data_IF_347059003807
#
_entry.id   IF_347059003807
#
_cell.length_a   1.000
_cell.length_b   1.000
_cell.length_c   1.000
_cell.angle_alpha   90.00
_cell.angle_beta   90.00
_cell.angle_gamma   90.00
#
_symmetry.space_group_name_H-M   'P 1'
#
loop_
_entity.id
_entity.type
_entity.pdbx_description
1 polymer ?
#
# COMPACT_ATOMS: atom_id res chain seq x y z
N UNK A 1 -19.70 46.05 -8.93
CA UNK A 1 -19.97 46.74 -10.56
C UNK A 1 -21.33 47.73 -10.67
N UNK A 2 -20.55 49.20 -10.97
CA UNK A 2 -21.28 49.98 -11.19
C UNK A 2 -22.17 50.03 -12.49
N UNK A 3 -23.85 49.56 -12.15
CA UNK A 3 -24.62 49.42 -13.25
C UNK A 3 -25.16 50.90 -13.02
N UNK A 4 -24.64 51.62 -13.98
CA UNK A 4 -24.75 53.01 -14.51
C UNK A 4 -25.90 52.82 -15.24
N UNK A 5 -27.53 53.47 -14.76
CA UNK A 5 -29.17 52.94 -14.32
C UNK A 5 -29.30 53.76 -16.26
N UNK A 6 -28.02 54.59 -16.60
CA UNK A 6 -28.78 55.76 -17.61
C UNK A 6 -29.77 55.90 -18.52
N UNK A 7 -28.90 55.02 -19.89
CA UNK A 7 -29.27 54.62 -20.91
C UNK A 7 -30.98 54.46 -21.25
N UNK A 8 -30.85 53.30 -20.86
CA UNK A 8 -32.50 52.47 -20.77
C UNK A 8 -33.48 53.02 -20.07
N UNK A 9 -32.92 53.45 -18.69
CA UNK A 9 -34.08 54.33 -18.32
C UNK A 9 -34.35 56.04 -18.60
N UNK A 10 -33.44 56.49 -19.67
CA UNK A 10 -33.46 57.40 -20.34
C UNK A 10 -34.40 57.71 -21.30
N UNK A 11 -34.07 56.37 -22.01
CA UNK A 11 -35.21 56.20 -23.22
C UNK A 11 -36.12 56.08 -22.65
N UNK A 12 -36.79 55.40 -21.63
CA UNK A 12 -38.13 54.80 -20.99
C UNK A 12 -38.87 55.46 -20.88
N UNK A 13 -37.78 57.15 -19.86
CA UNK A 13 -38.58 58.18 -19.68
C UNK A 13 -38.83 59.10 -21.14
N UNK A 14 -38.18 59.47 -21.68
CA UNK A 14 -38.01 60.01 -22.87
C UNK A 14 -39.77 59.51 -23.28
N UNK A 15 -39.94 58.34 -23.85
CA UNK A 15 -41.00 57.38 -24.31
C UNK A 15 -42.71 57.77 -23.39
N UNK A 16 -42.14 58.04 -22.03
CA UNK A 16 -43.60 58.49 -21.07
C UNK A 16 -43.62 59.88 -21.31
N UNK A 17 -43.02 60.64 -21.23
CA UNK A 17 -43.19 61.90 -21.35
C UNK A 17 -43.66 62.38 -22.73
N UNK A 18 -43.17 61.63 -23.99
CA UNK A 18 -44.11 61.84 -25.26
C UNK A 18 -45.47 61.14 -25.14
N UNK A 19 -45.69 59.83 -24.56
CA UNK A 19 -46.88 59.38 -23.86
C UNK A 19 -48.16 60.21 -23.31
N UNK A 20 -47.53 61.24 -22.34
CA UNK A 20 -47.78 62.20 -21.55
C UNK A 20 -47.89 63.41 -22.25
N UNK A 21 -47.57 63.75 -23.41
CA UNK A 21 -47.49 64.83 -24.28
C UNK A 21 -49.30 64.58 -25.06
N UNK A 22 -49.05 63.37 -25.66
CA UNK A 22 -50.17 62.57 -26.15
C UNK A 22 -51.36 62.74 -25.85
N UNK A 23 -51.37 61.81 -24.51
CA UNK A 23 -52.53 62.01 -23.53
C UNK A 23 -53.36 63.04 -23.17
N UNK A 24 -52.35 64.28 -22.69
CA UNK A 24 -52.23 65.58 -22.49
C UNK A 24 -53.44 66.63 -23.79
N UNK A 25 -52.96 66.15 -24.69
CA UNK A 25 -53.88 66.77 -25.68
C UNK A 25 -54.65 66.74 -26.05
N UNK A 26 -55.12 68.33 -26.85
CA UNK A 26 -56.56 68.47 -26.72
C UNK A 26 -57.11 67.56 -28.26
N UNK A 27 -58.29 67.09 -28.01
CA UNK A 27 -59.10 65.81 -28.82
C UNK A 27 -59.95 66.61 -29.85
N UNK A 28 -59.98 66.58 -31.10
CA UNK A 28 -60.90 67.20 -32.01
C UNK A 28 -62.99 66.02 -31.76
N UNK A 29 -63.60 66.51 -31.78
CA UNK A 29 -65.09 66.13 -31.75
C UNK A 29 -65.04 65.18 -33.36
N UNK A 30 -65.61 63.80 -32.97
CA UNK A 30 -65.76 63.10 -34.10
C UNK A 30 -64.45 62.53 -34.97
N UNK A 31 -63.24 62.84 -34.31
CA UNK A 31 -62.06 62.38 -35.01
C UNK A 31 -61.23 61.48 -33.90
N UNK A 32 -60.27 60.92 -34.47
CA UNK A 32 -59.41 59.65 -33.41
C UNK A 32 -57.92 61.13 -33.46
N UNK A 33 -57.83 62.27 -33.48
CA UNK A 33 -57.04 63.33 -34.04
C UNK A 33 -56.82 63.82 -32.93
N UNK A 34 -55.46 63.95 -32.32
CA UNK A 34 -54.98 65.14 -31.65
C UNK A 34 -54.39 66.38 -31.62
N UNK A 35 -54.40 67.56 -30.89
CA UNK A 35 -53.37 68.40 -31.33
C UNK A 35 -52.52 68.24 -30.35
N UNK A 36 -51.34 68.41 -30.93
CA UNK A 36 -50.04 68.32 -30.40
C UNK A 36 -49.10 69.16 -30.34
N UNK A 37 -48.36 69.94 -29.30
CA UNK A 37 -47.40 70.69 -30.02
C UNK A 37 -45.84 69.82 -30.86
N UNK A 38 -45.58 70.36 -32.09
CA UNK A 38 -44.93 69.93 -33.21
C UNK A 38 -43.50 70.01 -32.74
N UNK A 39 -43.13 70.77 -32.10
CA UNK A 39 -41.64 71.01 -31.87
C UNK A 39 -40.64 70.08 -30.87
N UNK A 40 -42.22 70.32 -29.53
CA UNK A 40 -42.04 69.56 -28.32
C UNK A 40 -41.84 68.21 -28.55
N UNK A 41 -43.36 67.41 -29.69
CA UNK A 41 -43.17 66.05 -30.11
C UNK A 41 -42.31 65.76 -30.81
N UNK A 42 -41.11 66.50 -31.99
CA UNK A 42 -39.98 66.60 -32.70
C UNK A 42 -38.77 66.45 -31.87
N UNK A 43 -38.85 67.09 -30.54
CA UNK A 43 -37.78 67.23 -30.01
C UNK A 43 -37.37 65.96 -29.04
N UNK A 44 -38.96 65.09 -28.30
CA UNK A 44 -38.46 64.28 -27.66
C UNK A 44 -38.52 62.80 -29.02
N UNK A 45 -39.12 63.11 -29.56
CA UNK A 45 -38.44 61.75 -30.55
C UNK A 45 -37.33 61.78 -31.15
N UNK A 46 -36.24 62.94 -31.02
CA UNK A 46 -34.95 63.23 -31.71
C UNK A 46 -34.24 62.90 -30.31
N UNK A 47 -34.48 63.15 -29.06
CA UNK A 47 -33.84 62.48 -28.06
C UNK A 47 -34.15 60.88 -27.70
N UNK A 48 -35.00 60.45 -28.04
CA UNK A 48 -35.12 58.84 -28.15
C UNK A 48 -33.92 58.36 -29.23
N UNK A 49 -34.22 59.17 -30.78
CA UNK A 49 -33.86 58.49 -31.46
C UNK A 49 -32.01 58.54 -31.11
N UNK A 50 -31.45 59.32 -30.50
CA UNK A 50 -30.11 59.61 -29.98
C UNK A 50 -29.70 58.79 -28.58
N UNK A 51 -30.40 58.26 -27.94
CA UNK A 51 -30.76 57.57 -27.01
C UNK A 51 -30.52 56.01 -27.40
N UNK A 52 -31.52 55.49 -28.10
CA UNK A 52 -31.80 54.12 -28.70
C UNK A 52 -30.65 53.61 -29.11
N UNK A 53 -29.63 54.00 -29.58
CA UNK A 53 -28.03 53.47 -30.17
C UNK A 53 -27.12 52.65 -29.00
N UNK A 54 -27.21 53.61 -28.01
CA UNK A 54 -26.49 53.41 -26.65
C UNK A 54 -27.19 52.26 -25.71
N UNK A 55 -28.69 52.60 -25.67
CA UNK A 55 -29.10 51.63 -24.88
C UNK A 55 -29.14 50.38 -25.48
N UNK A 56 -29.18 49.91 -27.01
CA UNK A 56 -29.31 48.67 -27.56
C UNK A 56 -27.39 48.42 -27.66
N UNK A 57 -26.87 49.06 -27.95
CA UNK A 57 -25.55 48.19 -27.04
C UNK A 57 -24.81 47.89 -26.28
N UNK A 58 -25.83 48.86 -25.13
CA UNK A 58 -25.54 48.20 -23.88
C UNK A 58 -25.88 46.85 -23.61
N UNK A 59 -27.19 46.71 -23.92
CA UNK A 59 -27.54 45.31 -23.79
C UNK A 59 -27.00 44.27 -24.91
N UNK A 60 -26.43 44.78 -25.81
CA UNK A 60 -25.75 43.45 -26.29
C UNK A 60 -23.90 43.14 -25.77
N UNK A 61 -23.70 44.30 -25.08
CA UNK A 61 -22.54 44.38 -24.20
C UNK A 61 -22.51 43.67 -22.60
N UNK A 62 -23.83 43.35 -21.79
CA UNK A 62 -23.95 42.51 -21.01
C UNK A 62 -24.91 41.30 -21.30
N UNK A 63 -25.08 41.05 -22.67
CA UNK A 63 -25.24 39.72 -23.15
C UNK A 63 -23.88 39.08 -23.36
N UNK A 64 -22.95 39.64 -24.01
CA UNK A 64 -21.61 39.01 -24.41
C UNK A 64 -21.43 38.78 -22.87
N UNK A 65 -20.92 39.93 -21.99
CA UNK A 65 -20.67 39.25 -20.67
C UNK A 65 -20.97 38.50 -19.89
N UNK A 66 -22.22 38.35 -19.82
CA UNK A 66 -22.94 37.08 -19.49
C UNK A 66 -22.62 35.80 -19.97
N UNK A 67 -22.60 35.42 -21.49
CA UNK A 67 -21.70 34.24 -22.14
C UNK A 67 -20.51 34.42 -22.04
N UNK A 68 -19.53 35.52 -21.64
CA UNK A 68 -18.54 35.47 -21.32
C UNK A 68 -18.10 34.55 -19.86
N UNK A 69 -19.14 34.99 -19.34
CA UNK A 69 -18.87 34.48 -17.56
C UNK A 69 -19.76 32.91 -17.66
N UNK A 70 -20.61 32.63 -18.45
CA UNK A 70 -21.01 31.14 -18.68
C UNK A 70 -19.97 30.54 -18.92
N UNK A 71 -19.06 31.04 -20.32
CA UNK A 71 -18.50 29.90 -20.77
C UNK A 71 -17.34 29.56 -19.78
N UNK A 72 -16.85 30.35 -19.24
CA UNK A 72 -15.46 30.77 -18.21
C UNK A 72 -16.23 29.41 -17.30
N UNK A 73 -17.75 29.93 -16.34
CA UNK A 73 -17.62 29.09 -15.48
C UNK A 73 -18.23 27.57 -15.72
N UNK A 74 -18.30 27.58 -17.10
CA UNK A 74 -18.53 25.58 -17.71
C UNK A 74 -16.98 25.30 -17.92
N UNK A 75 -15.74 26.10 -18.26
CA UNK A 75 -14.77 25.68 -18.48
C UNK A 75 -13.96 25.11 -17.01
N UNK A 76 -14.35 26.24 -15.90
CA UNK A 76 -14.02 25.56 -14.46
C UNK A 76 -14.48 24.49 -13.83
N UNK A 77 -16.35 24.79 -14.38
CA UNK A 77 -16.50 23.52 -14.18
C UNK A 77 -16.18 21.91 -14.52
N UNK A 78 -15.84 22.14 -16.15
CA UNK A 78 -15.04 20.77 -16.23
C UNK A 78 -13.76 20.74 -15.92
N UNK A 79 -13.10 21.80 -15.61
CA UNK A 79 -11.50 21.71 -14.86
C UNK A 79 -12.04 21.12 -13.46
N UNK A 80 -12.75 21.15 -12.83
CA UNK A 80 -13.11 20.95 -11.21
C UNK A 80 -13.53 19.48 -11.34
N UNK A 81 -14.13 18.81 -12.09
CA UNK A 81 -14.76 17.31 -12.32
C UNK A 81 -13.31 16.34 -12.64
N UNK A 82 -12.78 17.07 -13.86
CA UNK A 82 -11.57 16.56 -14.31
C UNK A 82 -10.79 16.20 -13.17
N UNK A 83 -10.30 17.47 -12.10
CA UNK A 83 -9.44 17.00 -10.85
C UNK A 83 -10.35 15.82 -9.80
N UNK A 84 -11.62 16.43 -9.72
CA UNK A 84 -12.13 15.13 -8.92
C UNK A 84 -12.15 13.64 -9.51
N UNK A 85 -11.92 13.78 -10.43
CA UNK A 85 -11.75 12.25 -11.32
C UNK A 85 -10.57 11.89 -11.18
N UNK A 86 -9.45 12.38 -11.03
CA UNK A 86 -8.15 12.22 -11.37
C UNK A 86 -7.82 11.86 -9.37
N UNK A 87 -8.46 12.80 -8.57
CA UNK A 87 -8.41 12.65 -7.39
C UNK A 87 -9.37 11.16 -6.96
N UNK A 88 -10.09 11.24 -7.24
CA UNK A 88 -11.05 10.03 -6.93
C UNK A 88 -9.78 8.57 -7.22
N UNK A 89 -9.49 8.68 -8.44
CA UNK A 89 -8.91 7.41 -9.18
C UNK A 89 -7.48 6.86 -8.36
N UNK A 90 -6.38 8.06 -7.87
CA UNK A 90 -5.49 8.18 -7.30
C UNK A 90 -6.17 7.84 -5.69
N UNK A 91 -7.12 8.16 -5.36
CA UNK A 91 -7.39 7.70 -3.70
C UNK A 91 -7.73 6.20 -4.39
N UNK A 92 -8.37 5.90 -4.87
CA UNK A 92 -8.55 4.37 -4.94
C UNK A 92 -7.71 3.38 -5.77
N UNK A 93 -6.21 3.48 -6.23
CA UNK A 93 -5.32 3.17 -6.46
C UNK A 93 -4.69 3.31 -5.19
N UNK A 94 -4.49 4.09 -4.51
CA UNK A 94 -4.05 4.14 -3.17
C UNK A 94 -4.30 3.32 -2.08
N UNK A 95 -5.55 3.01 -2.36
CA UNK A 95 -6.34 2.25 -0.84
C UNK A 95 -5.97 0.82 -1.79
N UNK A 96 -6.31 0.51 -2.14
CA UNK A 96 -6.05 -0.72 -3.32
C UNK A 96 -4.46 -1.33 -3.11
N UNK A 97 -3.57 -0.28 -3.18
CA UNK A 97 -2.60 -0.67 -2.89
C UNK A 97 -2.08 -0.99 -1.01
N UNK A 98 -2.93 -0.17 -0.36
CA UNK A 98 -2.41 -0.67 0.87
C UNK A 98 -3.17 -1.84 0.97
N UNK A 99 -4.40 -2.39 0.44
CA UNK A 99 -5.15 -3.50 0.94
C UNK A 99 -4.32 -4.70 0.75
N UNK A 100 -3.63 -4.28 -0.73
CA UNK A 100 -2.96 -5.37 -1.20
C UNK A 100 -1.77 -5.49 -0.59
N UNK A 101 -0.93 -4.98 0.16
CA UNK A 101 -0.02 -4.86 0.87
C UNK A 101 0.10 -5.36 2.49
N UNK A 102 -1.48 -5.01 3.05
CA UNK A 102 -1.96 -5.86 3.65
C UNK A 102 -1.95 -7.01 3.90
N UNK A 103 -2.95 -7.89 2.74
CA UNK A 103 -2.89 -9.18 2.55
C UNK A 103 -1.74 -9.78 1.98
N UNK A 104 -0.82 -9.07 1.69
CA UNK A 104 0.75 -9.51 1.48
C UNK A 104 1.47 -10.21 2.76
N UNK A 105 1.40 -8.56 3.75
CA UNK A 105 2.20 -8.81 5.03
C UNK A 105 1.27 -10.23 5.89
N UNK A 106 -0.05 -9.84 5.70
CA UNK A 106 -0.75 -11.81 6.28
C UNK A 106 -0.15 -12.74 5.75
N UNK A 107 -0.32 -12.80 4.22
CA UNK A 107 0.69 -14.26 4.22
C UNK A 107 2.00 -14.59 4.36
N UNK A 108 2.96 -13.35 4.04
CA UNK A 108 4.16 -13.55 4.51
C UNK A 108 4.46 -14.08 6.57
N UNK A 109 3.49 -13.67 7.08
CA UNK A 109 3.51 -13.27 8.70
C UNK A 109 2.85 -14.80 8.64
N UNK A 110 1.43 -15.49 7.90
CA UNK A 110 1.12 -17.02 8.31
C UNK A 110 2.58 -17.99 7.68
N UNK A 111 2.69 -17.84 6.18
CA UNK A 111 3.99 -18.74 5.94
C UNK A 111 5.26 -18.60 7.03
N UNK A 112 5.45 -17.52 7.48
CA UNK A 112 6.53 -17.72 8.71
C UNK A 112 6.48 -18.28 10.05
N UNK A 113 5.11 -18.29 10.63
CA UNK A 113 4.28 -18.72 11.66
C UNK A 113 4.67 -20.46 11.53
N UNK A 114 4.10 -21.00 9.75
CA UNK A 114 3.76 -22.15 9.53
C UNK A 114 5.72 -22.96 9.31
N UNK A 115 6.39 -22.18 9.10
CA UNK A 115 7.64 -22.40 8.85
C UNK A 115 8.26 -22.27 10.23
N UNK A 116 8.01 -21.74 11.06
CA UNK A 116 8.09 -21.89 12.59
C UNK A 116 7.70 -23.09 13.39
N UNK A 117 6.45 -23.27 13.09
CA UNK A 117 5.87 -24.70 13.72
C UNK A 117 6.59 -25.60 13.13
N UNK A 118 7.00 -25.89 11.69
CA UNK A 118 7.13 -27.02 11.24
C UNK A 118 9.06 -27.30 11.71
N UNK A 119 10.06 -26.10 11.78
CA UNK A 119 10.96 -25.75 12.61
C UNK A 119 11.37 -26.23 13.95
N UNK A 120 10.46 -25.98 14.60
CA UNK A 120 9.95 -25.98 16.69
C UNK A 120 10.32 -28.18 16.20
N UNK A 121 8.62 -28.12 15.62
CA UNK A 121 8.61 -29.69 15.61
C UNK A 121 9.89 -30.40 14.99
N UNK A 122 10.38 -30.35 13.80
CA UNK A 122 11.89 -31.13 13.24
C UNK A 122 12.99 -30.85 13.96
N UNK A 123 13.01 -29.66 14.99
CA UNK A 123 14.22 -30.06 16.09
C UNK A 123 13.76 -30.72 17.15
N UNK A 124 12.44 -30.73 17.89
CA UNK A 124 12.39 -32.09 19.04
C UNK A 124 12.63 -33.49 18.12
N UNK A 125 11.97 -33.81 17.37
CA UNK A 125 12.13 -34.60 16.89
C UNK A 125 13.59 -35.28 16.53
N UNK A 126 14.39 -33.99 16.25
CA UNK A 126 15.66 -34.61 15.67
C UNK A 126 16.43 -34.53 17.40
N UNK A 127 16.07 -33.48 18.21
CA UNK A 127 16.42 -33.97 19.82
C UNK A 127 16.16 -35.50 20.57
N UNK A 128 14.87 -35.44 19.93
CA UNK A 128 14.48 -37.03 20.61
C UNK A 128 15.10 -38.33 20.00
N UNK A 129 15.25 -38.34 18.68
CA UNK A 129 16.10 -39.04 17.94
C UNK A 129 17.74 -39.06 18.47
N UNK A 130 18.05 -38.08 18.93
CA UNK A 130 19.18 -37.65 19.26
C UNK A 130 19.54 -38.56 20.76
N UNK A 131 18.73 -38.36 21.59
CA UNK A 131 18.96 -38.62 23.06
C UNK A 131 18.34 -40.39 23.17
N UNK A 132 17.91 -40.81 22.39
CA UNK A 132 17.33 -42.22 21.94
C UNK A 132 18.95 -42.56 21.79
N UNK A 133 19.25 -42.29 20.50
CA UNK A 133 20.46 -43.01 20.31
C UNK A 133 21.68 -43.00 21.60
N UNK A 134 21.93 -41.94 21.66
CA UNK A 134 23.20 -41.57 23.10
C UNK A 134 22.59 -42.58 23.75
N UNK A 135 20.93 -42.86 24.45
CA UNK A 135 21.22 -43.40 25.69
C UNK A 135 21.14 -45.36 25.27
N UNK A 136 21.14 -45.41 23.98
CA UNK A 136 21.56 -46.45 23.78
C UNK A 136 23.30 -47.40 23.69
N UNK A 137 24.21 -46.26 23.43
CA UNK A 137 25.68 -46.05 23.47
C UNK A 137 25.78 -45.74 25.11
N UNK A 138 25.15 -45.34 25.95
CA UNK A 138 25.49 -45.38 27.23
C UNK A 138 25.13 -46.83 28.19
N UNK A 139 23.92 -46.89 27.52
CA UNK A 139 23.88 -48.68 28.09
C UNK A 139 24.80 -48.99 27.40
N UNK A 140 25.37 -49.34 26.18
CA UNK A 140 26.20 -50.47 25.93
C UNK A 140 27.70 -50.07 26.44
N UNK A 141 27.77 -48.88 26.87
CA UNK A 141 29.66 -48.42 28.03
C UNK A 141 28.87 -48.99 29.02
N UNK A 142 27.93 -48.87 29.57
CA UNK A 142 27.12 -49.32 30.82
C UNK A 142 27.89 -50.92 30.97
N UNK A 143 26.73 -51.94 30.37
CA UNK A 143 27.47 -53.16 30.07
C UNK A 143 29.07 -53.31 29.92
N UNK A 144 30.00 -52.59 29.25
CA UNK A 144 30.62 -53.44 28.62
C UNK A 144 31.70 -53.17 30.24
N UNK A 145 31.46 -51.39 30.90
CA UNK A 145 31.85 -51.31 32.42
C UNK A 145 31.81 -52.34 33.26
N UNK A 146 30.09 -52.83 33.36
CA UNK A 146 29.73 -54.06 34.08
C UNK A 146 30.65 -55.13 34.10
N UNK A 147 30.68 -55.58 33.05
CA UNK A 147 31.75 -57.05 32.73
C UNK A 147 33.18 -56.78 32.93
N UNK A 148 33.66 -55.84 32.68
CA UNK A 148 34.91 -55.22 32.75
C UNK A 148 35.21 -55.53 34.52
N UNK A 149 34.24 -55.15 35.38
CA UNK A 149 33.85 -54.70 36.83
C UNK A 149 33.85 -56.53 37.44
N UNK A 150 33.20 -57.58 36.86
CA UNK A 150 32.72 -58.83 37.01
C UNK A 150 34.41 -59.54 36.75
N UNK A 151 34.91 -59.16 35.53
CA UNK A 151 35.98 -59.59 35.28
C UNK A 151 37.79 -59.73 36.48
N UNK A 152 37.44 -58.07 36.98
CA UNK A 152 38.56 -57.96 38.17
C UNK A 152 38.30 -58.12 38.74
N UNK A 153 37.21 -58.78 39.48
CA UNK A 153 36.82 -59.50 40.80
C UNK A 153 36.95 -60.66 40.87
N UNK A 154 36.93 -60.82 39.53
CA UNK A 154 37.04 -62.89 39.75
C UNK A 154 38.66 -63.06 39.69
N UNK A 155 39.07 -61.91 39.16
CA UNK A 155 40.80 -61.92 39.43
C UNK A 155 40.98 -61.67 40.86
N UNK A 156 40.82 -60.88 41.38
CA UNK A 156 40.93 -60.41 43.02
C UNK A 156 40.42 -61.93 43.50
N UNK A 157 39.04 -62.17 43.46
CA UNK A 157 38.67 -63.59 44.08
C UNK A 157 39.88 -65.29 43.79
N UNK A 158 40.28 -65.31 42.62
CA UNK A 158 41.31 -65.82 41.95
C UNK A 158 42.70 -65.64 42.77
N UNK A 159 43.12 -64.78 42.96
CA UNK A 159 44.14 -64.16 43.41
C UNK A 159 44.19 -64.42 44.93
N UNK A 160 43.25 -64.37 45.72
CA UNK A 160 43.46 -64.32 47.18
C UNK A 160 42.76 -65.77 47.68
N UNK A 161 43.06 -66.45 46.63
CA UNK A 161 42.50 -67.87 46.78
C UNK A 161 44.01 -68.68 46.28
N UNK A 162 44.45 -67.95 45.62
CA UNK A 162 46.27 -68.42 45.35
C UNK A 162 47.00 -68.05 46.43
N UNK A 163 46.69 -67.15 47.03
CA UNK A 163 47.33 -66.75 48.30
C UNK A 163 47.58 -67.41 49.49
N UNK A 164 46.56 -68.42 49.57
CA UNK A 164 46.54 -69.39 50.80
C UNK A 164 46.69 -71.11 50.17
N UNK A 165 48.05 -71.48 50.09
CA UNK A 165 48.45 -72.93 49.42
C UNK A 165 50.19 -72.88 50.25
N UNK A 166 50.68 -74.03 50.62
CA UNK A 166 51.64 -73.59 51.86
C UNK A 166 52.97 -74.42 50.31
N UNK A 167 53.81 -73.20 50.19
CA UNK A 167 55.49 -74.28 49.80
C UNK A 167 55.35 -74.86 48.70
N UNK A 168 56.37 -74.45 47.83
CA UNK A 168 57.44 -74.87 47.02
C UNK A 168 57.32 -75.46 45.55
N UNK A 169 59.18 -75.03 44.91
CA UNK A 169 59.79 -75.39 44.42
C UNK A 169 59.25 -74.76 42.84
N UNK A 170 59.73 -73.73 42.39
CA UNK A 170 60.92 -74.11 41.26
C UNK A 170 61.09 -74.73 40.34
N UNK A 171 60.23 -74.53 39.39
CA UNK A 171 61.10 -75.23 37.67
C UNK A 171 60.71 -74.49 36.89
N UNK A 172 61.85 -74.16 36.03
CA UNK A 172 62.09 -74.09 34.54
C UNK A 172 61.11 -73.43 33.59
N UNK A 173 61.77 -72.42 33.07
CA UNK A 173 61.60 -71.43 31.65
C UNK A 173 62.07 -72.26 30.26
N UNK A 174 60.99 -72.27 29.24
CA UNK A 174 61.94 -71.20 28.57
C UNK A 174 61.38 -70.62 27.69
N UNK A 175 62.31 -69.93 27.21
CA UNK A 175 62.09 -68.54 26.16
C UNK A 175 61.63 -68.62 24.37
N UNK A 176 61.30 -67.96 23.66
CA UNK A 176 60.64 -68.01 22.74
C UNK A 176 60.56 -67.97 21.14
N UNK A 177 59.64 -68.60 20.67
CA UNK A 177 59.78 -68.76 18.88
C UNK A 177 59.28 -67.61 18.28
N UNK A 178 60.00 -66.75 18.20
CA UNK A 178 60.08 -65.60 17.37
C UNK A 178 59.12 -65.58 16.10
N UNK A 179 58.54 -65.26 15.70
CA UNK A 179 57.87 -65.02 14.00
C UNK A 179 57.33 -63.66 13.62
N UNK A 180 57.90 -63.69 12.50
CA UNK A 180 57.99 -62.26 12.03
C UNK A 180 56.93 -61.52 11.39
N UNK A 181 56.70 -59.82 11.78
CA UNK A 181 56.29 -59.11 10.88
C UNK A 181 56.18 -59.93 9.27
N UNK A 182 55.22 -59.59 8.91
CA UNK A 182 54.48 -58.32 8.09
C UNK A 182 53.24 -58.23 7.80
N UNK A 183 52.50 -57.17 7.41
CA UNK A 183 51.36 -56.82 6.33
C UNK A 183 51.53 -55.46 6.10
N UNK A 184 51.82 -54.54 5.59
CA UNK A 184 51.70 -53.40 5.11
C UNK A 184 50.51 -53.02 4.38
N UNK A 185 49.59 -52.13 5.19
CA UNK A 185 48.61 -51.19 4.41
C UNK A 185 48.58 -49.78 4.54
N UNK A 186 48.87 -49.68 3.10
CA UNK A 186 49.25 -47.94 3.06
C UNK A 186 47.38 -47.54 2.52
N UNK A 187 47.23 -46.66 3.51
CA UNK A 187 45.84 -46.06 3.09
C UNK A 187 46.26 -44.65 2.50
N UNK A 188 46.59 -45.00 0.83
CA UNK A 188 46.72 -43.17 0.17
C UNK A 188 45.42 -42.31 0.11
N UNK A 189 45.81 -40.99 0.92
CA UNK A 189 44.55 -40.36 0.99
C UNK A 189 44.64 -39.32 -0.29
N UNK A 190 43.52 -39.75 -0.92
CA UNK A 190 43.23 -38.85 -2.28
C UNK A 190 42.02 -37.67 -2.24
N UNK A 191 42.70 -36.63 -1.76
CA UNK A 191 41.69 -35.32 -1.82
C UNK A 191 41.73 -34.72 -3.13
N UNK A 192 40.76 -35.14 -4.06
CA UNK A 192 39.64 -34.79 -4.99
C UNK A 192 38.59 -34.73 -5.64
N UNK A 193 37.36 -34.54 -4.56
CA UNK A 193 36.24 -34.49 -5.22
C UNK A 193 35.58 -33.03 -4.20
N UNK A 194 35.82 -31.79 -5.09
CA UNK A 194 34.56 -31.30 -6.40
C UNK A 194 33.58 -31.66 -6.00
N UNK A 195 32.56 -30.93 -5.28
CA UNK A 195 32.25 -29.65 -5.83
C UNK A 195 31.23 -28.90 -4.54
#
# INVERSE_FOLDING_TARGET
>A
MTTSPDAGDDLLAILSELDSLISGSRTMPMSASAIVNREEALDLIDRARRAVPRAVHRAEDIVADADAVAAQGRKESERLIRHAHEEAERLVSSENVVRQANDRADAIIAAAEERAAQLRHGADDYCDRTLASLEIELGRIGEQVRAGREVLAGRLESRASTGYGPGHTEAERPEPSRRSLRSSASWSVDPSAQR
#
